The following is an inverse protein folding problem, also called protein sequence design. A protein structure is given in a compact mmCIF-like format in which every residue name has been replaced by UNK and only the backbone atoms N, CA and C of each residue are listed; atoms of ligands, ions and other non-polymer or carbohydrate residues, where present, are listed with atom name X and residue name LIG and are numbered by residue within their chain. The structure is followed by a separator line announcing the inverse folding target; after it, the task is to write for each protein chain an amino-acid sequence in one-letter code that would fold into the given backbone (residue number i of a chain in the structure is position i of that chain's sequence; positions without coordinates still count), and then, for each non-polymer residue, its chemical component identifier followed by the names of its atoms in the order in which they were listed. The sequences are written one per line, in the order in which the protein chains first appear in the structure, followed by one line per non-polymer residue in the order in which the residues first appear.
data_IF_159795334915
#
_entry.id   IF_159795334915
#
_cell.length_a   1.000
_cell.length_b   1.000
_cell.length_c   1.000
_cell.angle_alpha   90.00
_cell.angle_beta   90.00
_cell.angle_gamma   90.00
#
_symmetry.space_group_name_H-M   'P 1'
#
loop_
_entity.id
_entity.type
_entity.pdbx_description
1 polymer ?
#
# COMPACT_ATOMS: atom_id res chain seq x y z
N UNK A 1 54.97 6.03 -2.33
CA UNK A 1 53.77 5.97 -2.97
C UNK A 1 52.55 6.74 -2.87
N UNK A 2 52.47 7.91 -3.85
CA UNK A 2 51.53 9.04 -3.31
C UNK A 2 49.99 8.62 -3.19
N UNK A 3 49.20 8.18 -2.18
CA UNK A 3 48.23 7.96 -2.46
C UNK A 3 46.85 8.73 -2.53
N UNK A 4 47.92 10.13 -2.03
CA UNK A 4 46.99 11.19 -1.99
C UNK A 4 46.32 12.14 -3.45
N UNK A 5 46.83 11.20 -4.64
CA UNK A 5 46.53 11.39 -6.27
C UNK A 5 45.41 10.76 -7.14
N UNK A 6 44.76 10.36 -6.28
CA UNK A 6 43.25 9.32 -7.14
C UNK A 6 42.13 11.11 -7.14
N UNK A 7 41.41 11.46 -7.98
CA UNK A 7 40.35 12.30 -7.95
C UNK A 7 39.18 11.16 -7.14
N UNK A 8 39.36 11.77 -6.28
CA UNK A 8 38.10 11.16 -5.07
C UNK A 8 36.51 10.96 -5.92
N UNK A 9 36.49 10.09 -6.75
CA UNK A 9 35.06 10.25 -7.73
C UNK A 9 34.50 9.00 -7.56
N UNK A 10 35.01 7.51 -6.30
CA UNK A 10 34.83 6.58 -5.98
C UNK A 10 33.39 6.51 -5.32
N UNK A 11 33.14 7.70 -4.58
CA UNK A 11 32.13 8.38 -3.31
C UNK A 11 30.78 8.20 -4.48
N UNK A 12 30.66 9.06 -5.43
CA UNK A 12 29.66 9.30 -6.24
C UNK A 12 28.99 8.16 -6.80
N UNK A 13 29.75 6.81 -7.02
CA UNK A 13 29.31 5.60 -7.46
C UNK A 13 28.62 5.06 -6.31
N UNK A 14 29.42 4.97 -5.19
CA UNK A 14 28.22 4.24 -3.57
C UNK A 14 26.66 5.24 -3.89
N UNK A 15 27.00 6.41 -3.96
CA UNK A 15 26.01 7.41 -3.90
C UNK A 15 24.88 6.60 -5.07
N UNK A 16 25.04 6.31 -6.14
CA UNK A 16 24.35 5.76 -7.56
C UNK A 16 24.00 4.59 -6.94
N UNK A 17 24.73 3.59 -6.40
CA UNK A 17 24.43 2.13 -5.78
C UNK A 17 23.04 2.47 -4.76
N UNK A 18 23.68 3.25 -3.87
CA UNK A 18 22.61 3.43 -2.62
C UNK A 18 21.22 4.07 -3.20
N UNK A 19 21.04 4.94 -3.77
CA UNK A 19 19.93 5.25 -5.25
C UNK A 19 19.54 4.67 -5.44
N UNK A 20 20.14 3.48 -6.29
CA UNK A 20 19.45 2.64 -6.98
C UNK A 20 18.55 1.18 -5.99
N UNK A 21 19.45 1.60 -4.92
CA UNK A 21 19.16 0.27 -3.92
C UNK A 21 17.36 0.92 -3.34
N UNK A 22 17.61 2.34 -3.09
CA UNK A 22 16.16 2.75 -1.86
C UNK A 22 15.26 2.59 -2.67
N UNK A 23 15.47 2.76 -4.62
CA UNK A 23 14.56 2.52 -5.42
C UNK A 23 14.12 1.18 -5.75
N UNK A 24 14.62 0.50 -5.54
CA UNK A 24 13.98 -1.42 -5.66
C UNK A 24 13.61 -1.48 -3.84
N UNK A 25 14.17 -1.13 -2.73
CA UNK A 25 13.04 -1.43 -1.64
C UNK A 25 12.12 -0.04 -2.02
N UNK A 26 11.70 1.25 -2.56
CA UNK A 26 10.45 1.28 -2.64
C UNK A 26 9.67 0.48 -3.54
N UNK A 27 10.00 0.29 -4.64
CA UNK A 27 9.51 -0.90 -5.33
C UNK A 27 8.73 -2.13 -4.74
N UNK A 28 9.89 -2.86 -4.08
CA UNK A 28 9.58 -4.04 -3.52
C UNK A 28 8.52 -4.10 -2.35
N UNK A 29 8.98 -2.55 -1.62
CA UNK A 29 7.68 -2.58 -0.82
C UNK A 29 6.39 -2.00 -1.13
N UNK A 30 6.20 -1.19 -2.28
CA UNK A 30 4.96 -0.98 -2.62
C UNK A 30 4.03 -2.27 -3.04
N UNK A 31 4.88 -3.91 -4.03
CA UNK A 31 4.37 -4.63 -4.04
C UNK A 31 4.08 -5.74 -3.39
N UNK A 32 4.94 -5.22 -2.47
CA UNK A 32 4.45 -6.08 -0.67
C UNK A 32 3.18 -5.70 -0.57
N UNK A 33 2.89 -4.14 0.17
CA UNK A 33 2.06 -3.56 0.62
C UNK A 33 0.86 -3.74 -0.83
N UNK A 34 0.82 -3.96 -1.96
CA UNK A 34 -0.14 -4.49 -2.58
C UNK A 34 -1.02 -5.66 -2.69
N UNK A 35 0.24 -6.68 -2.06
CA UNK A 35 -0.23 -8.01 -1.94
C UNK A 35 -0.72 -8.65 -0.57
N UNK A 36 -0.30 -7.38 0.67
CA UNK A 36 -0.98 -7.47 1.53
C UNK A 36 -1.96 -6.14 2.31
N UNK A 37 -2.95 -5.58 1.59
CA UNK A 37 -3.67 -4.71 1.34
C UNK A 37 -3.74 -3.59 2.20
N UNK A 38 -2.23 -3.24 2.53
CA UNK A 38 -2.17 -2.02 2.98
C UNK A 38 -1.93 -0.73 2.33
N UNK A 39 -2.04 -0.99 1.11
CA UNK A 39 -2.99 0.65 0.05
C UNK A 39 -4.19 0.66 0.21
N UNK A 40 -4.12 1.68 1.14
CA UNK A 40 -5.53 1.57 1.81
C UNK A 40 -6.58 2.50 0.21
N UNK A 41 -7.46 1.67 -0.49
CA UNK A 41 -8.08 2.28 -1.41
C UNK A 41 -9.93 2.22 -0.09
N UNK A 42 -9.02 2.13 0.82
CA UNK A 42 -10.18 2.64 2.16
C UNK A 42 -10.03 4.16 2.30
N UNK A 43 -8.67 5.07 2.62
CA UNK A 43 -8.89 6.27 2.89
C UNK A 43 -9.47 7.00 1.91
N UNK A 44 -9.97 6.58 0.89
CA UNK A 44 -10.84 7.60 0.58
C UNK A 44 -12.26 7.49 0.47
N UNK A 45 -12.61 6.50 1.15
CA UNK A 45 -13.99 5.97 1.33
C UNK A 45 -14.06 6.11 2.90
N UNK A 46 -13.53 6.38 3.68
CA UNK A 46 -13.75 6.85 5.25
C UNK A 46 -13.62 8.29 5.66
N UNK A 47 -13.95 9.29 4.78
CA UNK A 47 -14.24 10.32 4.62
C UNK A 47 -15.67 10.47 4.78
N UNK A 48 -16.41 10.15 3.95
CA UNK A 48 -18.29 10.52 3.41
C UNK A 48 -18.97 9.40 4.35
N UNK A 49 -19.02 10.17 5.57
CA UNK A 49 -20.39 9.57 6.95
C UNK A 49 -21.57 9.85 6.44
N UNK A 50 -22.84 9.81 6.69
CA UNK A 50 -24.62 9.72 6.10
C UNK A 50 -24.46 11.33 6.26
N UNK A 51 -23.54 11.94 7.47
CA UNK A 51 -23.91 13.79 7.41
C UNK A 51 -22.99 14.49 5.99
N UNK A 52 -22.63 13.81 5.46
CA UNK A 52 -21.61 14.55 3.93
C UNK A 52 -22.12 13.95 2.80
N UNK A 53 -23.88 13.73 2.72
CA UNK A 53 -24.98 13.59 2.03
C UNK A 53 -24.88 14.54 1.05
N UNK A 54 -25.13 15.89 1.55
CA UNK A 54 -25.54 17.19 1.28
C UNK A 54 -24.51 17.85 0.44
N UNK A 55 -23.05 17.89 0.65
CA UNK A 55 -21.67 17.83 -0.42
C UNK A 55 -21.48 17.22 -0.72
N UNK A 56 -21.98 16.10 -1.87
CA UNK A 56 -21.46 15.09 -2.61
C UNK A 56 -22.48 14.96 -3.58
N UNK A 57 -22.20 14.49 -5.17
CA UNK A 57 -23.50 14.98 -6.18
C UNK A 57 -23.94 13.44 -6.12
N UNK A 58 -25.46 13.38 -5.92
CA UNK A 58 -26.44 12.33 -5.87
C UNK A 58 -25.66 10.85 -6.35
N UNK A 59 -24.81 11.03 -7.63
CA UNK A 59 -24.39 9.86 -8.58
C UNK A 59 -23.53 9.03 -7.98
N UNK A 60 -22.19 10.32 -7.49
CA UNK A 60 -21.32 10.22 -6.58
C UNK A 60 -21.22 9.73 -5.30
N UNK A 61 -22.51 9.54 -4.47
CA UNK A 61 -22.89 8.91 -3.25
C UNK A 61 -23.50 7.79 -3.49
N UNK A 62 -24.17 7.33 -4.37
CA UNK A 62 -24.50 5.98 -5.05
C UNK A 62 -23.09 5.11 -5.13
N UNK A 63 -22.34 5.72 -6.25
CA UNK A 63 -21.21 4.85 -6.28
C UNK A 63 -20.24 4.43 -5.02
N UNK A 64 -19.87 5.92 -4.17
CA UNK A 64 -19.34 5.64 -3.13
C UNK A 64 -19.88 4.60 -2.13
N UNK A 65 -21.59 4.33 -2.60
CA UNK A 65 -21.99 3.02 -1.36
C UNK A 65 -21.92 2.21 -1.72
N UNK A 66 -22.18 1.89 -3.50
CA UNK A 66 -21.92 0.98 -4.18
C UNK A 66 -20.43 0.21 -3.75
N UNK A 67 -19.28 0.75 -3.64
CA UNK A 67 -17.74 0.64 -3.25
C UNK A 67 -17.81 0.22 -2.09
N UNK A 68 -18.38 0.70 -0.98
CA UNK A 68 -18.48 0.68 0.50
C UNK A 68 -18.87 -0.96 0.53
N UNK A 69 -20.32 -1.32 0.02
CA UNK A 69 -20.28 -2.95 0.17
C UNK A 69 -19.58 -3.54 -0.47
N UNK A 70 -18.86 -2.98 -1.79
CA UNK A 70 -17.80 -4.46 -2.33
C UNK A 70 -16.86 -4.69 -1.45
N UNK A 71 -15.96 -3.78 -0.91
CA UNK A 71 -14.94 -3.50 0.43
C UNK A 71 -15.39 -4.48 1.32
N UNK A 72 -16.72 -3.83 2.07
CA UNK A 72 -16.99 -4.71 3.35
C UNK A 72 -17.52 -6.14 3.02
N UNK A 73 -17.31 -6.68 1.73
CA UNK A 73 -18.04 -8.20 1.29
C UNK A 73 -16.29 -8.66 1.35
N UNK A 74 -15.72 -8.10 0.76
CA UNK A 74 -14.14 -8.79 0.33
C UNK A 74 -13.41 -8.71 1.95
N UNK A 75 -13.54 -7.70 2.79
CA UNK A 75 -13.42 -8.03 4.20
C UNK A 75 -13.80 -9.28 4.75
N UNK A 76 -15.32 -9.37 4.71
CA UNK A 76 -15.91 -10.13 5.40
C UNK A 76 -15.09 -11.69 4.97
N UNK A 77 -15.16 -11.86 3.49
CA UNK A 77 -14.40 -12.82 3.05
C UNK A 77 -13.04 -13.49 3.52
N UNK A 78 -11.90 -12.44 3.59
CA UNK A 78 -10.55 -12.30 3.67
C UNK A 78 -10.50 -12.61 5.19
N UNK A 79 -11.67 -12.20 6.14
CA UNK A 79 -11.73 -12.75 7.32
C UNK A 79 -12.23 -14.05 7.76
N UNK A 80 -13.01 -14.86 6.75
CA UNK A 80 -13.54 -16.00 6.80
C UNK A 80 -12.55 -16.97 6.12
N UNK A 81 -11.76 -16.55 5.16
CA UNK A 81 -10.56 -17.05 5.03
C UNK A 81 -8.89 -17.30 6.01
N UNK A 82 -8.97 -16.20 6.56
CA UNK A 82 -7.91 -16.17 7.69
C UNK A 82 -8.31 -17.14 9.05
N UNK A 83 -9.72 -17.34 9.22
CA UNK A 83 -10.34 -17.66 10.28
C UNK A 83 -10.01 -19.71 9.89
N UNK A 84 -10.53 -19.59 8.68
CA UNK A 84 -10.55 -21.35 8.33
C UNK A 84 -9.14 -21.73 8.38
N UNK A 85 -8.19 -20.69 7.81
CA UNK A 85 -6.78 -21.27 8.03
C UNK A 85 -6.03 -20.90 9.61
N UNK A 86 -6.63 -20.52 10.05
CA UNK A 86 -6.34 -20.65 11.54
C UNK A 86 -6.73 -22.22 12.22
N UNK A 87 -8.36 -22.26 11.67
CA UNK A 87 -8.30 -23.39 12.53
C UNK A 87 -7.83 -24.98 11.97
N UNK A 88 -7.65 -25.23 10.40
CA UNK A 88 -6.86 -25.79 9.30
C UNK A 88 -5.72 -25.71 10.23
N UNK A 89 -4.87 -24.82 11.24
CA UNK A 89 -3.48 -24.92 11.46
C UNK A 89 -3.53 -25.58 13.09
N UNK A 90 -4.67 -25.60 13.58
CA UNK A 90 -5.27 -26.14 15.33
C UNK A 90 -5.49 -27.34 15.58
N UNK A 91 -6.13 -28.37 13.95
CA UNK A 91 -6.35 -29.40 14.13
C UNK A 91 -5.26 -30.28 13.89
#
# INVERSE_FOLDING_TARGET
MDLDKLPDGWTIYVWLIAGALIILAAIYGIRWARKNEQFDEDIKYLVFDEKDKDKMDPEEFKKSQEVLKEQMKRREEILKEHQKARQRKRS
#
